data_IF_209943955530
#
_entry.id   IF_209943955530
#
_cell.length_a   1.000
_cell.length_b   1.000
_cell.length_c   1.000
_cell.angle_alpha   90.00
_cell.angle_beta   90.00
_cell.angle_gamma   90.00
#
_symmetry.space_group_name_H-M   'P 1'
#
loop_
_entity.id
_entity.type
_entity.pdbx_description
1 polymer ?
#
# COMPACT_ATOMS: atom_id res chain seq x y z
N UNK A 1 -26.25 -11.67 -0.94
CA UNK A 1 -25.08 -11.90 -0.38
C UNK A 1 -24.44 -10.76 -0.26
N UNK A 2 -23.73 -10.63 0.72
CA UNK A 2 -23.49 -9.11 1.13
C UNK A 2 -22.22 -8.95 0.31
N UNK A 3 -21.95 -8.06 0.25
CA UNK A 3 -20.73 -7.41 -0.51
C UNK A 3 -19.87 -6.27 0.37
N UNK A 4 -18.51 -6.28 1.02
CA UNK A 4 -17.95 -5.55 1.42
C UNK A 4 -16.30 -5.11 0.60
N UNK A 5 -16.63 -3.58 0.26
CA UNK A 5 -15.21 -3.04 -0.15
C UNK A 5 -14.04 -2.59 0.85
N UNK A 6 -13.09 -3.12 0.52
CA UNK A 6 -11.80 -2.13 1.17
C UNK A 6 -10.85 -1.24 0.24
N UNK A 7 -10.65 0.27 0.88
CA UNK A 7 -9.98 0.60 -0.09
C UNK A 7 -9.14 1.04 0.89
N UNK A 8 -7.63 0.52 0.59
CA UNK A 8 -6.52 0.98 0.82
C UNK A 8 -5.61 2.13 0.09
N UNK A 9 -5.53 3.03 0.45
CA UNK A 9 -4.05 4.07 0.09
C UNK A 9 -2.62 4.00 0.76
N UNK A 10 -1.96 4.84 -0.30
CA UNK A 10 -0.61 5.50 0.49
C UNK A 10 0.83 4.60 0.08
N UNK A 11 1.71 4.62 0.81
CA UNK A 11 2.68 3.42 0.06
C UNK A 11 2.41 2.52 0.97
N UNK A 12 2.66 1.69 0.20
CA UNK A 12 2.54 -0.35 0.36
C UNK A 12 3.62 -0.64 1.85
N UNK A 13 3.69 0.39 2.37
CA UNK A 13 4.93 0.14 3.61
C UNK A 13 4.71 -1.40 4.24
N UNK A 14 3.89 -1.23 4.40
CA UNK A 14 2.95 -2.58 5.20
C UNK A 14 2.90 -4.31 4.91
N UNK A 15 2.92 -3.85 3.61
CA UNK A 15 2.78 -4.89 3.03
C UNK A 15 3.73 -6.19 2.48
N UNK A 16 5.22 -5.14 2.60
CA UNK A 16 6.53 -5.42 2.50
C UNK A 16 7.11 -5.96 4.10
N UNK A 17 6.67 -5.59 5.06
CA UNK A 17 7.25 -5.56 6.52
C UNK A 17 6.89 -6.35 7.50
N UNK A 18 6.69 -7.31 7.28
CA UNK A 18 5.90 -8.95 8.24
C UNK A 18 5.72 -8.88 9.60
N UNK A 19 6.40 -7.52 10.56
CA UNK A 19 6.64 -7.43 11.69
C UNK A 19 4.85 -6.57 12.09
N UNK A 20 4.57 -5.96 10.95
CA UNK A 20 3.52 -5.13 11.58
C UNK A 20 1.85 -6.06 10.83
N UNK A 21 1.44 -7.29 10.11
CA UNK A 21 0.80 -7.81 10.04
C UNK A 21 -0.51 -7.78 9.04
N UNK A 22 0.38 -6.64 8.68
CA UNK A 22 -1.27 -6.18 7.60
C UNK A 22 -1.64 -7.37 6.76
N UNK A 23 -1.00 -8.12 6.25
CA UNK A 23 -1.12 -8.78 5.27
C UNK A 23 -1.64 -9.71 5.51
N UNK A 24 -1.13 -10.86 6.51
CA UNK A 24 -2.02 -11.46 7.46
C UNK A 24 -3.50 -11.01 7.73
N UNK A 25 -3.74 -10.13 8.47
CA UNK A 25 -5.06 -9.53 8.80
C UNK A 25 -6.03 -9.25 7.66
N UNK A 26 -5.66 -9.17 6.52
CA UNK A 26 -6.43 -8.90 5.12
C UNK A 26 -6.44 -10.41 4.57
N UNK A 27 -5.86 -11.35 4.90
CA UNK A 27 -5.81 -12.48 4.36
C UNK A 27 -6.94 -13.23 5.62
N UNK A 28 -6.30 -13.16 6.69
CA UNK A 28 -7.58 -13.60 7.32
C UNK A 28 -8.76 -12.80 7.81
N UNK A 29 -8.75 -11.72 6.95
CA UNK A 29 -10.24 -11.11 7.22
C UNK A 29 -10.92 -11.40 5.75
N UNK A 30 -9.93 -11.85 4.70
CA UNK A 30 -10.62 -12.68 2.93
C UNK A 30 -10.92 -13.71 3.70
N UNK A 31 -10.78 -14.65 4.45
CA UNK A 31 -10.68 -16.22 4.94
C UNK A 31 -12.46 -15.84 5.40
N UNK A 32 -12.46 -15.15 6.15
CA UNK A 32 -13.64 -14.60 7.21
C UNK A 32 -15.19 -14.57 6.38
N UNK A 33 -14.67 -13.33 5.14
CA UNK A 33 -16.21 -13.36 4.31
C UNK A 33 -16.36 -14.38 3.49
N UNK A 34 -15.25 -15.10 3.40
CA UNK A 34 -15.63 -16.19 2.32
C UNK A 34 -16.28 -17.42 2.80
N UNK A 35 -16.07 -17.81 4.14
CA UNK A 35 -16.46 -18.70 5.41
C UNK A 35 -18.34 -17.97 5.19
N UNK A 36 -18.17 -17.25 5.52
CA UNK A 36 -19.74 -16.13 5.71
C UNK A 36 -20.29 -16.27 4.23
N UNK A 37 -20.17 -16.58 3.76
CA UNK A 37 -20.56 -15.93 1.65
C UNK A 37 -20.69 -14.52 1.52
N UNK A 38 -19.84 -13.93 1.86
CA UNK A 38 -19.57 -12.44 2.14
C UNK A 38 -18.35 -12.29 0.67
N UNK A 39 -18.95 -11.34 -0.66
CA UNK A 39 -17.87 -10.93 -1.22
C UNK A 39 -16.90 -10.04 -1.02
N UNK A 40 -15.42 -9.84 -0.89
CA UNK A 40 -14.88 -9.10 -0.38
C UNK A 40 -14.71 -8.69 -1.66
N UNK A 41 -14.33 -6.92 -1.84
CA UNK A 41 -13.68 -6.52 -3.08
C UNK A 41 -12.52 -5.81 -2.38
N UNK A 42 -11.47 -5.83 -2.60
CA UNK A 42 -10.31 -4.74 -2.56
C UNK A 42 -9.46 -3.89 -3.13
N UNK A 43 -9.86 -2.72 -3.07
CA UNK A 43 -9.06 -1.36 -4.24
C UNK A 43 -8.09 -0.92 -3.64
N UNK A 44 -7.30 -0.45 -4.00
CA UNK A 44 -5.45 -0.01 -3.91
C UNK A 44 -5.63 1.17 -4.56
N UNK A 45 -4.93 2.67 -4.18
CA UNK A 45 -4.05 3.36 -4.59
C UNK A 45 -2.86 3.54 -4.47
N UNK A 46 -1.81 2.85 -4.47
CA UNK A 46 -0.42 2.89 -3.80
C UNK A 46 0.53 3.88 -4.48
N UNK A 47 1.53 4.24 -4.00
CA UNK A 47 2.60 4.87 -4.32
C UNK A 47 3.22 3.70 -4.86
N UNK A 48 4.58 4.41 -5.72
CA UNK A 48 5.01 2.69 -6.32
C UNK A 48 6.42 2.53 -5.07
N UNK A 49 6.69 2.98 -3.69
CA UNK A 49 7.67 3.59 -3.27
C UNK A 49 7.86 3.67 -1.62
N UNK A 50 8.67 2.88 -1.00
CA UNK A 50 8.32 3.07 0.26
C UNK A 50 9.50 3.87 0.71
N UNK A 51 9.37 4.73 1.72
CA UNK A 51 10.34 5.98 2.28
C UNK A 51 10.71 4.75 3.65
N UNK A 52 11.93 4.96 3.66
CA UNK A 52 12.81 4.55 5.00
C UNK A 52 13.46 5.34 5.87
N UNK A 53 12.70 5.84 7.05
CA UNK A 53 13.24 6.47 8.05
C UNK A 53 14.53 5.92 8.44
N UNK A 54 15.81 6.82 8.84
CA UNK A 54 16.99 6.14 9.40
C UNK A 54 17.00 6.59 10.64
N UNK A 55 17.15 5.35 11.37
CA UNK A 55 16.97 5.44 13.25
C UNK A 55 17.93 6.56 13.87
N UNK A 56 18.59 6.68 13.39
CA UNK A 56 19.47 8.13 13.69
C UNK A 56 19.25 9.04 14.18
N UNK A 57 19.49 10.11 14.57
CA UNK A 57 18.99 11.90 14.56
C UNK A 57 19.74 12.32 13.87
N UNK A 58 20.98 12.07 13.58
CA UNK A 58 22.35 12.59 12.67
C UNK A 58 22.37 11.99 11.38
N UNK A 59 20.97 11.05 11.06
CA UNK A 59 21.23 10.54 9.65
C UNK A 59 20.87 11.30 8.28
N UNK A 60 20.89 11.69 7.22
CA UNK A 60 20.32 12.43 6.63
C UNK A 60 19.01 12.01 5.99
N UNK A 61 18.61 12.52 4.57
CA UNK A 61 17.16 12.55 4.67
C UNK A 61 16.74 11.12 4.24
N UNK A 62 15.67 11.17 4.33
CA UNK A 62 14.96 9.62 4.09
C UNK A 62 15.07 8.73 3.25
N UNK A 63 15.24 7.31 2.92
CA UNK A 63 15.49 7.01 1.64
C UNK A 63 14.44 6.26 0.96
N UNK A 64 14.21 6.73 0.04
CA UNK A 64 13.28 6.18 -0.64
C UNK A 64 13.52 4.56 -2.04
N UNK A 65 12.75 3.60 -1.13
CA UNK A 65 12.96 2.52 -2.47
C UNK A 65 12.14 2.67 -3.19
N UNK A 66 12.17 2.42 -4.45
CA UNK A 66 11.03 2.27 -5.27
C UNK A 66 10.95 0.80 -5.87
N UNK A 67 9.29 0.67 -5.95
CA UNK A 67 8.84 -0.79 -6.05
C UNK A 67 8.56 -0.96 -7.11
N UNK A 68 8.48 -2.15 -7.75
CA UNK A 68 7.71 -2.61 -9.33
C UNK A 68 6.23 -2.69 -8.90
N UNK A 69 5.17 -2.57 -9.88
CA UNK A 69 3.87 -2.67 -9.66
C UNK A 69 3.52 -3.95 -9.38
N UNK A 70 4.57 -5.01 -10.07
CA UNK A 70 3.96 -6.31 -9.77
C UNK A 70 4.66 -7.27 -8.36
N UNK A 71 5.02 -6.71 -7.95
CA UNK A 71 5.78 -6.91 -7.07
C UNK A 71 4.76 -6.54 -5.23
N UNK A 72 4.14 -5.26 -5.77
CA UNK A 72 2.95 -4.99 -4.55
C UNK A 72 1.52 -5.83 -4.73
N UNK A 73 1.38 -5.95 -6.52
CA UNK A 73 -0.01 -6.49 -6.34
C UNK A 73 0.45 -7.98 -6.27
N UNK A 74 1.38 -9.38 -6.10
CA UNK A 74 1.49 -9.98 -6.17
C UNK A 74 1.48 -10.33 -4.54
N UNK A 75 2.14 -9.30 -3.49
CA UNK A 75 1.45 -9.21 -2.26
C UNK A 75 0.21 -8.93 -1.84
N UNK A 76 -0.22 -8.47 -2.62
CA UNK A 76 -1.83 -8.24 -2.26
C UNK A 76 -2.93 -8.08 -3.52
N UNK A 77 -3.50 -9.16 -3.84
CA UNK A 77 -4.23 -9.40 -5.28
C UNK A 77 -5.52 -8.77 -4.92
N UNK A 78 -5.70 -7.21 -5.97
CA UNK A 78 -6.46 -6.61 -5.17
C UNK A 78 -8.02 -6.62 -6.68
N UNK A 79 -9.33 -6.48 -6.37
CA UNK A 79 -10.48 -6.22 -7.20
C UNK A 79 -9.58 -4.97 -8.47
N UNK A 80 -9.03 -3.86 -7.72
CA UNK A 80 -8.84 -3.14 -8.76
C UNK A 80 -7.84 -1.93 -8.19
N UNK A 81 -6.72 -1.75 -9.03
CA UNK A 81 -5.68 -0.79 -8.71
C UNK A 81 -5.86 0.05 -9.16
N UNK A 82 -4.80 1.42 -8.45
CA UNK A 82 -4.06 2.46 -9.21
C UNK A 82 -2.82 2.31 -8.32
N UNK A 83 -1.73 2.54 -9.16
CA UNK A 83 -0.18 2.51 -8.65
C UNK A 83 0.11 3.68 -9.72
N UNK A 84 1.01 4.92 -8.39
CA UNK A 84 1.61 6.00 -9.19
C UNK A 84 2.51 5.97 -8.69
N UNK A 85 3.43 6.82 -9.56
CA UNK A 85 4.81 7.59 -9.13
C UNK A 85 4.65 8.27 -8.51
N UNK A 86 5.26 8.79 -7.47
CA UNK A 86 5.46 9.98 -6.65
C UNK A 86 6.29 11.21 -7.32
N UNK A 87 7.02 10.81 -8.26
CA UNK A 87 8.72 11.66 -8.65
C UNK A 87 7.42 12.49 -9.90
N UNK A 88 6.69 11.98 -10.28
CA UNK A 88 6.09 12.45 -11.45
C UNK A 88 4.91 13.66 -10.56
N UNK A 89 4.70 13.47 -9.54
CA UNK A 89 3.86 14.44 -8.97
C UNK A 89 4.91 15.64 -7.70
N UNK A 90 5.97 15.32 -7.78
CA UNK A 90 6.54 16.04 -6.75
C UNK A 90 6.77 17.75 -7.30
N UNK A 91 6.60 18.05 -8.66
CA UNK A 91 6.90 19.17 -9.23
C UNK A 91 5.63 19.67 -8.93
N UNK A 92 4.66 19.52 -8.99
CA UNK A 92 3.15 20.01 -8.84
C UNK A 92 3.21 20.28 -7.22
N UNK A 93 3.55 19.20 -6.39
CA UNK A 93 3.73 19.70 -4.76
C UNK A 93 4.55 20.59 -4.46
N UNK A 94 5.42 20.67 -5.17
CA UNK A 94 6.36 21.84 -4.96
C UNK A 94 5.95 23.43 -5.06
N UNK A 95 5.02 23.27 -6.00
CA UNK A 95 4.13 24.32 -6.74
C UNK A 95 3.24 24.70 -5.31
N UNK A 96 2.60 23.87 -4.99
CA UNK A 96 1.61 24.46 -3.84
C UNK A 96 2.22 24.44 -2.33
N UNK A 97 3.34 24.00 -2.47
CA UNK A 97 4.17 24.34 -1.08
C UNK A 97 5.39 25.62 -0.59
N UNK A 98 5.36 25.94 -2.28
CA UNK A 98 6.43 27.05 -1.82
C UNK A 98 5.85 27.66 -2.47
#
# INVERSE_FOLDING_TARGET
MLNIAICLSGEPRYLFDDKYGIKSSIDNFRELCSTNNIKLHIFCHFWNHITKRQRNYTAGPPVIETLAGEDILNRLPCTNYIIEDKKSLLPELDLVWN
#
